data_IF_388922752203
#
_entry.id   IF_388922752203
#
_cell.length_a   1.000
_cell.length_b   1.000
_cell.length_c   1.000
_cell.angle_alpha   90.00
_cell.angle_beta   90.00
_cell.angle_gamma   90.00
#
_symmetry.space_group_name_H-M   'P 1'
#
loop_
_entity.id
_entity.type
_entity.pdbx_description
1 polymer ?
#
# COMPACT_ATOMS: atom_id res chain seq x y z
N UNK A 1 -22.89 -3.66 -13.59
CA UNK A 1 -21.72 -3.08 -13.43
C UNK A 1 -21.31 -1.47 -14.00
N UNK A 2 -21.66 -1.10 -15.39
CA UNK A 2 -21.49 0.30 -15.71
C UNK A 2 -22.39 1.35 -15.30
N UNK A 3 -23.66 0.96 -14.75
CA UNK A 3 -24.73 1.65 -13.90
C UNK A 3 -23.82 2.10 -12.72
N UNK A 4 -23.30 1.23 -11.88
CA UNK A 4 -22.55 1.46 -10.58
C UNK A 4 -21.38 2.39 -10.65
N UNK A 5 -20.11 2.04 -11.89
CA UNK A 5 -19.79 3.21 -12.05
C UNK A 5 -19.88 4.30 -12.26
N UNK A 6 -21.14 4.61 -13.37
CA UNK A 6 -21.35 5.99 -13.44
C UNK A 6 -21.73 6.41 -12.56
N UNK A 7 -22.84 6.25 -11.13
CA UNK A 7 -23.52 6.64 -9.96
C UNK A 7 -21.89 6.77 -8.87
N UNK A 8 -20.83 6.61 -8.95
CA UNK A 8 -20.06 6.23 -8.29
C UNK A 8 -19.37 7.45 -8.95
N UNK A 9 -18.93 7.93 -10.33
CA UNK A 9 -18.28 8.67 -10.67
C UNK A 9 -19.41 9.88 -10.29
N UNK A 10 -20.54 9.92 -10.75
CA UNK A 10 -21.60 10.89 -10.24
C UNK A 10 -20.82 11.65 -8.30
N UNK A 11 -21.27 10.86 -7.60
CA UNK A 11 -21.21 11.47 -6.13
C UNK A 11 -19.54 11.80 -6.23
N UNK A 12 -18.37 11.58 -6.61
CA UNK A 12 -17.49 11.81 -6.85
C UNK A 12 -17.27 13.08 -7.20
N UNK A 13 -18.13 13.37 -8.94
CA UNK A 13 -18.13 14.81 -9.45
C UNK A 13 -18.81 15.73 -8.45
N UNK A 14 -19.71 15.65 -7.56
CA UNK A 14 -20.85 16.53 -6.68
C UNK A 14 -19.99 16.74 -4.96
N UNK A 15 -19.04 15.67 -4.70
CA UNK A 15 -18.38 16.07 -4.15
C UNK A 15 -17.37 16.97 -4.05
N UNK A 16 -17.09 17.49 -5.74
CA UNK A 16 -15.98 18.26 -5.61
C UNK A 16 -16.49 19.71 -6.30
N UNK A 17 -18.04 19.97 -6.14
CA UNK A 17 -18.77 21.14 -6.12
C UNK A 17 -19.14 21.57 -4.89
N UNK A 18 -18.48 21.04 -3.89
CA UNK A 18 -18.55 21.52 -2.26
C UNK A 18 -16.78 21.93 -2.03
N UNK A 19 -16.59 21.77 -2.47
CA UNK A 19 -14.46 22.27 -1.92
C UNK A 19 -14.51 23.40 -2.66
N UNK A 20 -15.57 25.03 -2.96
CA UNK A 20 -15.33 26.30 -3.04
C UNK A 20 -15.19 27.10 -2.03
N UNK A 21 -15.65 26.26 -0.86
CA UNK A 21 -15.67 27.31 0.18
C UNK A 21 -14.68 27.69 1.07
N UNK A 22 -14.19 29.29 1.20
CA UNK A 22 -13.39 29.58 1.80
C UNK A 22 -11.89 29.37 1.69
N UNK A 23 -11.09 30.57 1.37
CA UNK A 23 -9.39 30.56 1.23
C UNK A 23 -8.90 30.66 2.65
N UNK A 24 -8.95 29.21 3.11
CA UNK A 24 -8.36 29.28 4.52
C UNK A 24 -7.34 28.61 4.11
N UNK A 25 -5.40 28.93 4.69
CA UNK A 25 -3.98 28.84 3.83
C UNK A 25 -3.94 27.01 4.52
N UNK A 26 -4.90 26.16 3.53
CA UNK A 26 -4.59 24.69 3.81
C UNK A 26 -4.17 23.92 2.72
N UNK A 27 -4.45 24.23 1.90
CA UNK A 27 -4.11 23.73 0.27
C UNK A 27 -2.53 24.02 -0.29
N UNK A 28 -2.37 22.51 0.01
CA UNK A 28 -0.73 22.73 0.13
C UNK A 28 0.01 21.05 -0.85
N UNK A 29 0.85 21.44 -1.82
CA UNK A 29 1.18 19.73 -2.40
C UNK A 29 2.46 20.09 -1.65
N UNK A 30 3.05 18.75 -1.71
CA UNK A 30 4.07 18.17 -0.81
C UNK A 30 4.67 17.41 -2.11
N UNK A 31 5.93 16.95 -1.80
CA UNK A 31 6.35 15.67 -2.01
C UNK A 31 6.84 15.06 -0.75
N UNK A 32 7.06 13.74 -0.71
CA UNK A 32 7.45 12.83 0.20
C UNK A 32 8.34 11.38 -0.16
N UNK A 33 8.81 10.98 0.85
CA UNK A 33 9.54 9.67 0.44
C UNK A 33 9.96 9.48 1.98
N UNK A 34 10.13 7.95 2.18
CA UNK A 34 9.93 7.39 3.36
C UNK A 34 10.66 5.58 2.73
N UNK A 35 10.36 4.95 3.95
CA UNK A 35 10.83 3.45 4.17
C UNK A 35 9.67 2.81 4.45
N UNK A 36 9.04 1.63 4.03
CA UNK A 36 7.90 0.77 4.04
C UNK A 36 8.20 -0.61 5.05
N UNK A 37 7.70 -1.36 5.55
CA UNK A 37 7.80 -2.46 6.06
C UNK A 37 6.55 -3.38 5.82
N UNK A 38 7.26 -4.38 4.55
CA UNK A 38 5.84 -5.40 4.15
C UNK A 38 5.69 -6.77 4.93
N UNK A 39 4.77 -7.19 5.01
CA UNK A 39 4.19 -8.47 6.22
C UNK A 39 3.01 -9.32 4.86
N UNK A 40 3.49 -10.03 4.50
CA UNK A 40 2.12 -11.30 3.57
C UNK A 40 2.08 -12.11 4.46
N UNK A 41 0.68 -11.66 4.90
CA UNK A 41 0.00 -12.82 5.93
C UNK A 41 -0.67 -13.80 4.78
N UNK A 42 -0.12 -14.94 5.36
CA UNK A 42 -0.31 -15.96 4.61
C UNK A 42 -0.39 -17.69 5.23
N UNK A 43 -1.22 -18.74 5.14
CA UNK A 43 -0.94 -19.88 5.98
C UNK A 43 -0.81 -20.86 5.19
N UNK A 44 0.23 -20.66 3.85
CA UNK A 44 -0.09 -21.69 2.97
C UNK A 44 1.65 -21.63 2.77
N UNK A 45 2.48 -20.58 3.54
CA UNK A 45 4.08 -20.51 3.27
C UNK A 45 4.52 -19.78 4.96
N UNK A 46 5.68 -20.09 5.05
CA UNK A 46 6.69 -19.14 5.99
C UNK A 46 7.17 -18.16 5.37
N UNK A 47 6.67 -16.57 5.73
CA UNK A 47 6.84 -15.42 5.00
C UNK A 47 7.68 -14.99 6.16
N UNK A 48 8.38 -13.63 5.83
CA UNK A 48 9.45 -12.91 6.71
C UNK A 48 8.66 -11.28 5.82
N UNK A 49 8.86 -10.67 6.87
CA UNK A 49 8.61 -8.79 6.66
C UNK A 49 10.32 -8.32 6.05
N UNK A 50 9.86 -7.30 5.17
CA UNK A 50 10.94 -7.49 4.48
C UNK A 50 10.85 -5.53 4.46
N UNK A 51 11.47 -4.38 4.38
CA UNK A 51 11.75 -3.55 4.40
C UNK A 51 11.99 -2.89 2.27
N UNK A 52 11.01 -1.69 2.23
CA UNK A 52 11.60 -1.04 1.09
C UNK A 52 11.46 0.09 0.99
N UNK A 53 11.06 0.76 0.56
CA UNK A 53 11.03 2.34 0.51
C UNK A 53 9.76 2.77 -0.78
N UNK A 54 9.29 4.39 -0.36
CA UNK A 54 8.67 4.41 -1.30
C UNK A 54 8.63 6.33 -1.49
N UNK A 55 8.04 6.82 -2.02
CA UNK A 55 8.08 8.20 -2.52
C UNK A 55 6.89 8.78 -3.39
N UNK A 56 6.22 9.78 -3.38
CA UNK A 56 5.51 10.43 -4.31
C UNK A 56 5.13 11.55 -3.86
N UNK A 57 4.10 12.69 -3.95
CA UNK A 57 3.22 13.62 -3.89
C UNK A 57 2.03 13.15 -3.28
N UNK A 58 1.54 14.38 -2.62
CA UNK A 58 0.92 14.57 -1.53
C UNK A 58 0.15 16.26 -1.62
N UNK A 59 -1.41 15.83 -1.66
CA UNK A 59 -2.18 17.33 -1.74
C UNK A 59 -3.06 16.83 -0.59
N UNK A 60 -2.79 18.11 0.36
CA UNK A 60 -3.44 18.51 1.37
C UNK A 60 -4.31 19.59 1.70
N UNK A 61 -5.86 19.52 1.49
CA UNK A 61 -6.92 20.42 1.31
C UNK A 61 -7.83 20.85 2.42
N UNK A 62 -8.09 21.42 2.98
CA UNK A 62 -9.05 21.56 3.89
C UNK A 62 -10.71 21.42 3.24
N UNK A 63 -11.00 20.46 4.05
CA UNK A 63 -12.03 19.85 3.79
C UNK A 63 -13.45 20.79 3.76
N UNK A 64 -13.32 20.66 5.95
CA UNK A 64 -14.97 21.17 6.35
C UNK A 64 -13.90 21.09 7.61
N UNK A 65 -14.14 22.75 8.36
CA UNK A 65 -13.83 22.75 10.18
C UNK A 65 -12.12 22.15 10.52
N UNK A 66 -12.14 21.31 11.65
CA UNK A 66 -10.99 20.66 11.65
C UNK A 66 -10.45 19.43 11.05
N UNK A 67 -11.46 19.24 9.40
CA UNK A 67 -11.22 18.22 8.55
C UNK A 67 -10.31 18.57 7.26
N UNK A 68 -9.22 18.21 6.89
CA UNK A 68 -8.52 18.05 5.78
C UNK A 68 -8.75 16.64 4.85
N UNK A 69 -9.10 16.90 3.80
CA UNK A 69 -8.87 15.76 2.04
C UNK A 69 -7.03 16.06 2.02
N UNK A 70 -6.79 14.58 2.08
CA UNK A 70 -5.37 14.28 1.21
C UNK A 70 -5.65 13.32 0.18
N UNK A 71 -5.12 13.70 -0.99
CA UNK A 71 -4.46 13.05 -1.61
C UNK A 71 -3.18 12.69 -2.12
N UNK A 72 -2.86 10.90 -2.49
CA UNK A 72 -1.72 11.52 -2.14
C UNK A 72 -1.10 9.91 -3.61
N UNK A 73 -0.32 10.44 -4.47
CA UNK A 73 0.01 8.87 -5.10
C UNK A 73 1.83 9.00 -5.04
N UNK A 74 2.02 7.80 -4.77
CA UNK A 74 3.54 7.06 -4.68
C UNK A 74 3.62 5.92 -5.47
N UNK A 75 5.17 5.81 -5.53
CA UNK A 75 5.35 4.56 -5.83
C UNK A 75 6.16 4.05 -4.72
N UNK A 76 6.13 2.36 -4.82
CA UNK A 76 7.22 1.83 -3.34
C UNK A 76 7.89 0.22 -4.53
N UNK A 77 8.78 0.57 -3.58
CA UNK A 77 9.15 -1.26 -3.77
C UNK A 77 9.12 -1.66 -2.57
N UNK A 78 8.27 -3.01 -2.71
CA UNK A 78 7.83 -3.73 -1.15
C UNK A 78 8.91 -4.81 -0.93
N UNK A 79 9.28 -5.37 -0.21
CA UNK A 79 9.78 -6.39 0.41
C UNK A 79 9.71 -7.85 0.83
N UNK A 80 9.69 -8.83 1.17
CA UNK A 80 9.51 -10.09 2.00
C UNK A 80 10.00 -11.36 1.20
N UNK A 81 10.21 -11.54 2.26
CA UNK A 81 11.21 -13.26 1.85
C UNK A 81 10.08 -14.77 1.93
N UNK A 82 10.76 -15.90 1.63
CA UNK A 82 10.04 -16.69 1.77
C UNK A 82 10.47 -17.83 2.23
N UNK A 83 10.14 -18.95 3.05
CA UNK A 83 11.05 -19.99 3.73
C UNK A 83 11.35 -20.68 2.47
N UNK A 84 12.75 -21.16 1.95
CA UNK A 84 12.67 -22.05 0.76
C UNK A 84 13.42 -23.23 1.73
N UNK A 85 13.86 -24.25 0.75
CA UNK A 85 15.38 -25.42 0.76
C UNK A 85 15.93 -25.43 -0.51
N UNK A 86 16.91 -25.19 -0.47
CA UNK A 86 18.15 -25.71 -1.38
C UNK A 86 18.39 -26.79 -1.08
N UNK A 87 18.79 -27.64 -1.83
CA UNK A 87 19.72 -28.78 -2.03
C UNK A 87 20.31 -29.46 -0.83
N UNK A 88 20.61 -28.62 0.35
CA UNK A 88 20.87 -29.22 1.61
C UNK A 88 20.54 -28.21 2.66
N UNK A 89 20.06 -27.05 2.50
CA UNK A 89 20.03 -25.73 3.20
C UNK A 89 18.49 -25.28 3.42
N UNK A 90 17.82 -24.78 4.40
CA UNK A 90 16.87 -23.64 4.65
C UNK A 90 17.71 -22.34 4.31
N UNK A 91 17.24 -21.82 3.17
CA UNK A 91 17.01 -20.81 3.07
C UNK A 91 15.92 -19.60 2.87
N UNK A 92 15.90 -18.53 3.28
CA UNK A 92 15.66 -17.57 2.85
C UNK A 92 15.20 -16.67 1.06
N UNK A 93 14.52 -17.03 0.52
CA UNK A 93 14.29 -16.38 -0.95
C UNK A 93 13.56 -14.62 -1.02
N UNK A 94 13.97 -14.07 -1.08
CA UNK A 94 14.17 -12.62 -1.62
C UNK A 94 12.88 -12.69 -2.63
N UNK A 95 12.16 -11.85 -2.38
CA UNK A 95 10.97 -11.43 -3.30
C UNK A 95 10.66 -9.63 -3.11
N UNK A 96 10.77 -8.84 -4.68
CA UNK A 96 10.48 -7.66 -4.64
C UNK A 96 9.54 -7.18 -5.53
N UNK A 97 8.31 -6.32 -4.70
CA UNK A 97 7.48 -6.24 -5.38
C UNK A 97 7.16 -4.55 -5.61
N UNK A 98 7.48 -4.02 -7.37
CA UNK A 98 6.95 -2.35 -7.31
C UNK A 98 5.39 -2.61 -7.71
N UNK A 99 5.26 -1.64 -6.91
CA UNK A 99 4.11 -0.83 -6.99
C UNK A 99 3.43 0.56 -7.03
N UNK A 100 2.52 0.72 -7.67
CA UNK A 100 1.73 2.27 -7.67
C UNK A 100 0.42 1.96 -6.99
N UNK A 101 0.32 3.21 -6.01
CA UNK A 101 -0.91 3.36 -4.87
C UNK A 101 -1.27 4.99 -5.45
N UNK A 102 -2.66 4.98 -4.97
CA UNK A 102 -2.95 5.92 -4.86
C UNK A 102 -4.27 6.17 -3.96
N UNK A 103 -4.24 7.51 -3.36
CA UNK A 103 -4.81 7.26 -1.77
C UNK A 103 -5.73 8.16 -1.67
N UNK A 104 -7.18 8.43 -0.89
CA UNK A 104 -7.88 9.34 -0.68
C UNK A 104 -8.10 9.31 1.08
N UNK A 105 -7.42 10.15 1.81
CA UNK A 105 -7.59 10.09 3.29
C UNK A 105 -8.63 11.49 3.63
N UNK A 106 -9.12 11.46 4.87
CA UNK A 106 -9.66 11.84 5.49
C UNK A 106 -8.91 12.38 6.87
N UNK A 107 -8.49 13.58 7.12
CA UNK A 107 -7.79 13.81 8.07
C UNK A 107 -7.71 14.70 9.03
N UNK A 108 -8.10 14.77 9.96
CA UNK A 108 -8.69 15.02 11.57
C UNK A 108 -7.90 16.15 12.14
N UNK A 109 -7.90 17.25 12.38
CA UNK A 109 -7.14 18.08 12.90
C UNK A 109 -7.07 18.12 14.30
N UNK A 110 -6.11 16.81 14.99
CA UNK A 110 -6.08 17.16 16.56
C UNK A 110 -5.40 18.37 17.13
N UNK A 111 -4.21 18.39 16.48
CA UNK A 111 -3.84 20.11 16.91
C UNK A 111 -3.67 20.74 15.22
N UNK A 112 -4.33 22.29 15.06
CA UNK A 112 -3.89 22.54 13.65
C UNK A 112 -2.46 23.30 12.97
N UNK A 113 -2.48 22.14 12.37
CA UNK A 113 -0.75 22.68 11.54
C UNK A 113 0.18 21.24 12.18
N UNK A 114 0.01 20.47 13.16
CA UNK A 114 0.60 20.41 14.56
C UNK A 114 0.49 18.51 13.84
N UNK A 115 -0.92 18.03 14.68
CA UNK A 115 -1.15 16.57 14.89
C UNK A 115 -2.61 16.67 13.91
N UNK A 116 -2.85 15.40 13.13
CA UNK A 116 -3.33 14.98 12.35
C UNK A 116 -3.74 13.26 12.31
N UNK A 117 -5.01 12.64 12.85
CA UNK A 117 -4.96 11.35 12.32
C UNK A 117 -6.23 11.68 11.28
N UNK A 118 -5.20 10.26 10.29
CA UNK A 118 -5.45 9.85 8.90
C UNK A 118 -6.33 8.14 8.54
N UNK A 119 -7.27 8.89 8.12
CA UNK A 119 -8.00 7.52 7.75
C UNK A 119 -8.61 7.47 6.24
N UNK A 120 -8.58 6.53 5.34
CA UNK A 120 -9.32 6.48 4.17
C UNK A 120 -8.41 4.95 3.21
N UNK A 121 -8.94 4.76 2.08
CA UNK A 121 -9.38 3.80 1.20
C UNK A 121 -8.05 4.07 0.59
N UNK A 122 -6.87 2.93 -0.02
CA UNK A 122 -5.81 3.49 -0.63
C UNK A 122 -6.28 2.33 -1.85
N UNK A 123 -5.75 2.34 -3.06
CA UNK A 123 -6.32 1.46 -4.31
C UNK A 123 -4.30 1.47 -4.21
N UNK A 124 -4.05 -0.03 -4.68
CA UNK A 124 -2.52 -0.16 -5.44
C UNK A 124 -2.46 -1.12 -6.64
N UNK A 125 -1.78 -0.17 -7.48
CA UNK A 125 -1.72 -1.33 -8.84
C UNK A 125 -0.35 -2.02 -9.05
N UNK A 126 -0.03 -3.38 -8.60
CA UNK A 126 0.82 -4.26 -8.27
C UNK A 126 1.93 -4.73 -10.18
N UNK A 127 3.00 -4.47 -9.69
CA UNK A 127 4.25 -4.46 -11.01
C UNK A 127 4.09 -6.40 -11.17
N UNK A 128 5.12 -7.11 -11.26
CA UNK A 128 5.23 -8.57 -11.30
C UNK A 128 6.16 -8.42 -10.12
N UNK A 129 5.64 -9.12 -9.14
CA UNK A 129 6.76 -9.96 -8.34
C UNK A 129 7.98 -10.77 -8.55
N UNK A 130 9.45 -9.95 -8.29
CA UNK A 130 10.41 -10.59 -8.59
C UNK A 130 11.09 -11.61 -7.74
N UNK A 131 11.88 -11.96 -8.29
CA UNK A 131 12.60 -13.96 -7.57
C UNK A 131 14.21 -13.09 -8.51
N UNK A 132 15.15 -13.50 -7.74
CA UNK A 132 16.39 -13.61 -8.18
C UNK A 132 16.61 -14.95 -9.45
N UNK A 133 16.96 -14.99 -10.26
CA UNK A 133 17.01 -15.93 -10.51
C UNK A 133 17.75 -17.45 -10.72
N UNK A 134 19.06 -16.77 -9.65
CA UNK A 134 19.51 -18.37 -9.17
C UNK A 134 18.54 -18.84 -8.01
N UNK A 135 17.89 -18.18 -7.45
CA UNK A 135 16.95 -18.48 -6.26
C UNK A 135 15.50 -19.46 -6.58
N UNK A 136 14.63 -18.78 -7.79
CA UNK A 136 13.75 -19.05 -8.74
C UNK A 136 13.21 -20.99 -9.11
N UNK A 137 14.24 -21.55 -8.30
CA UNK A 137 14.01 -23.15 -8.58
C UNK A 137 14.45 -23.74 -7.19
N UNK A 138 14.40 -22.55 -5.70
CA UNK A 138 14.18 -23.16 -4.75
C UNK A 138 12.72 -23.46 -4.56
N UNK A 139 12.89 -24.61 -3.72
CA UNK A 139 11.61 -25.12 -3.06
C UNK A 139 10.71 -24.49 -2.05
N UNK A 140 9.79 -23.86 -1.65
CA UNK A 140 9.02 -23.42 -0.54
C UNK A 140 8.79 -24.35 0.49
N UNK A 141 9.02 -24.47 1.51
CA UNK A 141 9.61 -25.01 2.99
C UNK A 141 7.94 -25.35 3.07
N UNK A 142 7.75 -27.05 3.36
CA UNK A 142 6.38 -27.25 3.50
C UNK A 142 5.55 -27.43 1.98
N UNK A 143 6.25 -26.81 0.96
CA UNK A 143 5.23 -27.58 -0.09
C UNK A 143 5.85 -28.39 -1.30
N UNK A 144 5.52 -28.35 -2.51
CA UNK A 144 6.04 -28.88 -3.72
C UNK A 144 6.24 -27.99 -4.94
N UNK A 145 6.06 -26.59 -4.00
CA UNK A 145 6.48 -25.31 -5.41
C UNK A 145 7.62 -24.88 -5.36
N UNK A 146 7.99 -24.34 -6.52
CA UNK A 146 9.58 -23.62 -6.71
C UNK A 146 8.75 -22.18 -6.36
N UNK A 147 9.87 -21.39 -5.83
CA UNK A 147 9.38 -20.05 -5.48
C UNK A 147 8.96 -19.27 -6.90
N UNK A 148 9.49 -19.76 -8.10
CA UNK A 148 8.97 -18.95 -9.30
C UNK A 148 7.12 -19.03 -9.27
N UNK A 149 6.77 -20.13 -9.05
CA UNK A 149 5.21 -20.73 -8.95
C UNK A 149 4.95 -19.71 -8.36
N UNK A 150 4.86 -18.87 -7.22
CA UNK A 150 3.97 -17.68 -6.54
C UNK A 150 4.26 -16.62 -7.44
N UNK A 151 4.54 -16.34 -8.01
CA UNK A 151 4.89 -14.88 -8.54
C UNK A 151 3.68 -14.01 -9.67
N UNK A 152 2.77 -14.59 -9.94
CA UNK A 152 1.47 -14.16 -10.62
C UNK A 152 0.62 -13.84 -9.16
N UNK A 153 0.62 -12.46 -8.82
CA UNK A 153 -0.24 -11.73 -7.99
C UNK A 153 -1.53 -11.41 -8.30
N UNK A 154 -2.31 -10.95 -7.70
CA UNK A 154 -3.39 -9.66 -8.28
C UNK A 154 -2.78 -8.33 -8.76
N UNK A 155 -3.45 -7.72 -9.74
CA UNK A 155 -2.62 -6.85 -9.91
C UNK A 155 -3.36 -5.44 -9.02
N UNK A 156 -4.67 -5.75 -8.71
CA UNK A 156 -5.17 -4.70 -7.93
C UNK A 156 -5.57 -4.96 -6.53
N UNK A 157 -4.85 -4.51 -5.66
CA UNK A 157 -5.41 -4.28 -3.78
C UNK A 157 -5.76 -3.50 -3.50
N UNK A 158 -6.57 -3.25 -2.32
CA UNK A 158 -7.62 -2.46 -2.13
C UNK A 158 -7.18 -2.64 -0.37
N UNK A 159 -6.62 -1.37 0.48
CA UNK A 159 -6.36 -1.22 1.65
C UNK A 159 -6.96 0.11 2.41
N UNK A 160 -7.48 -0.60 2.92
CA UNK A 160 -8.50 0.37 4.38
C UNK A 160 -6.90 0.93 4.77
N UNK A 161 -6.53 2.37 5.16
CA UNK A 161 -5.79 2.70 5.73
C UNK A 161 -6.10 3.57 6.91
N UNK A 162 -5.01 3.60 8.10
CA UNK A 162 -4.91 4.60 8.97
C UNK A 162 -3.86 5.10 9.30
N UNK A 163 -3.68 6.33 9.40
CA UNK A 163 -2.47 7.08 9.61
C UNK A 163 -2.13 8.48 10.68
N UNK A 164 -1.26 8.60 11.45
CA UNK A 164 -0.51 9.97 12.36
C UNK A 164 0.41 10.30 11.71
N UNK A 165 0.33 11.87 10.90
CA UNK A 165 1.07 13.05 10.69
C UNK A 165 0.99 13.87 11.86
N UNK A 166 2.36 14.16 12.03
CA UNK A 166 2.94 15.22 12.90
C UNK A 166 4.02 16.01 11.94
N UNK A 167 4.12 17.48 12.81
CA UNK A 167 5.19 18.34 12.25
C UNK A 167 4.57 19.85 12.41
N UNK A 168 5.18 20.37 11.46
CA UNK A 168 4.79 21.79 10.99
C UNK A 168 4.17 22.04 9.49
N UNK A 169 3.80 23.49 9.48
CA UNK A 169 3.38 23.67 8.52
C UNK A 169 3.81 23.22 7.03
N UNK A 170 5.13 23.30 6.87
CA UNK A 170 5.86 22.41 5.55
C UNK A 170 7.05 21.36 6.00
N UNK A 171 7.03 21.18 7.26
CA UNK A 171 7.59 19.77 7.28
C UNK A 171 6.66 19.00 8.01
N UNK A 172 6.61 17.35 7.60
CA UNK A 172 5.59 16.66 8.30
C UNK A 172 5.82 15.50 8.30
N UNK A 173 5.80 14.50 9.34
CA UNK A 173 6.16 13.02 9.51
C UNK A 173 4.69 12.24 9.73
N UNK A 174 4.76 11.43 8.84
CA UNK A 174 3.46 10.31 8.57
C UNK A 174 3.95 9.09 8.98
N UNK A 175 3.69 8.07 9.39
CA UNK A 175 3.25 6.88 10.11
C UNK A 175 1.89 6.18 9.73
N UNK A 176 1.94 5.36 8.79
CA UNK A 176 0.52 4.66 8.60
C UNK A 176 0.28 2.82 8.13
N UNK A 177 -0.26 2.74 8.75
CA UNK A 177 -0.56 1.29 8.35
C UNK A 177 -1.97 0.90 7.33
N UNK A 178 -1.53 0.02 6.70
CA UNK A 178 -2.52 -0.10 5.36
C UNK A 178 -2.62 -2.39 5.29
N UNK A 179 -3.82 -2.24 5.30
CA UNK A 179 -4.30 -3.69 5.23
C UNK A 179 -4.81 -4.21 4.54
N UNK A 180 -4.46 -5.14 3.17
CA UNK A 180 -5.45 -5.61 2.12
C UNK A 180 -6.44 -6.55 2.42
N UNK A 181 -7.97 -5.99 1.95
CA UNK A 181 -8.76 -6.60 1.94
C UNK A 181 -8.65 -7.92 1.12
N UNK A 182 -8.39 -7.33 0.14
CA UNK A 182 -8.82 -8.51 -1.16
C UNK A 182 -7.34 -9.69 -1.04
N UNK A 183 -7.43 -11.04 -1.32
CA UNK A 183 -6.52 -12.05 -1.65
C UNK A 183 -5.45 -11.45 -3.01
N UNK A 184 -4.09 -11.24 -2.30
CA UNK A 184 -3.36 -10.83 -3.01
C UNK A 184 -2.94 -12.26 -3.72
N UNK A 185 -2.70 -13.07 -3.37
CA UNK A 185 -2.27 -14.59 -4.33
C UNK A 185 -3.04 -15.07 -4.34
N UNK A 186 -4.81 -14.43 -5.00
CA UNK A 186 -6.12 -15.29 -5.33
C UNK A 186 -5.97 -15.72 -6.61
N UNK A 187 -4.65 -15.48 -7.89
CA UNK A 187 -4.27 -15.52 -8.71
C UNK A 187 -3.87 -17.03 -8.94
N UNK A 188 -3.21 -17.27 -8.06
CA UNK A 188 -2.36 -18.64 -7.85
C UNK A 188 -3.55 -19.54 -8.60
N UNK A 189 -5.25 -19.64 -7.53
CA UNK A 189 -5.74 -20.34 -7.58
C UNK A 189 -6.13 -20.76 -8.60
N UNK A 190 -5.77 -19.89 -9.82
CA UNK A 190 -6.12 -20.16 -11.24
C UNK A 190 -5.33 -21.40 -12.14
N UNK A 191 -4.28 -21.30 -11.45
CA UNK A 191 -2.88 -22.40 -11.96
C UNK A 191 -3.59 -24.00 -11.61
N UNK A 192 -3.70 -24.25 -10.72
CA UNK A 192 -4.60 -25.63 -10.29
C UNK A 192 -3.03 -26.19 -9.51
N UNK A 193 -2.54 -25.39 -8.58
CA UNK A 193 -1.19 -26.13 -8.17
C UNK A 193 -1.57 -26.83 -6.91
N UNK A 194 -2.86 -27.22 -6.89
CA UNK A 194 -2.80 -28.46 -5.19
C UNK A 194 -3.02 -27.61 -4.50
N UNK A 195 -2.96 -26.23 -4.16
CA UNK A 195 -3.34 -25.80 -3.22
C UNK A 195 -4.27 -24.65 -3.26
N UNK A 196 -5.44 -23.75 -1.80
CA UNK A 196 -6.13 -23.02 -1.97
C UNK A 196 -4.94 -21.58 -0.96
N UNK A 197 -4.52 -20.93 -2.13
CA UNK A 197 -3.95 -19.85 -2.20
C UNK A 197 -4.51 -18.33 -0.96
N UNK A 198 -4.25 -17.92 -0.35
CA UNK A 198 -4.75 -16.64 0.64
C UNK A 198 -3.50 -15.93 1.05
N UNK A 199 -3.64 -14.95 1.07
CA UNK A 199 -2.45 -13.86 0.99
C UNK A 199 -2.84 -12.50 1.25
N UNK A 200 -3.53 -11.65 2.53
CA UNK A 200 -3.38 -10.48 2.84
C UNK A 200 -2.09 -9.59 3.35
N UNK A 201 -1.71 -8.55 2.71
CA UNK A 201 -0.37 -7.87 2.52
C UNK A 201 -1.03 -6.71 3.99
N UNK A 202 -0.05 -6.14 4.89
CA UNK A 202 0.14 -5.28 5.78
C UNK A 202 1.05 -4.51 5.48
N UNK A 203 1.29 -3.22 5.45
CA UNK A 203 1.95 -2.22 5.13
C UNK A 203 2.39 -1.27 6.03
N UNK A 204 2.80 -1.01 6.83
CA UNK A 204 3.47 -0.05 7.90
C UNK A 204 5.00 0.85 6.97
N UNK A 205 4.11 2.29 6.71
CA UNK A 205 5.20 3.23 6.47
C UNK A 205 5.10 4.14 7.43
N UNK A 206 6.61 4.52 7.02
CA UNK A 206 6.90 5.70 8.01
C UNK A 206 7.45 6.94 6.53
N UNK A 207 7.28 8.24 6.96
CA UNK A 207 7.02 9.33 5.74
C UNK A 207 7.69 10.14 6.12
N UNK A 208 8.46 11.17 5.33
CA UNK A 208 8.76 12.56 5.35
C UNK A 208 7.97 13.02 4.43
N UNK A 209 7.04 14.43 5.04
CA UNK A 209 6.29 15.08 3.85
C UNK A 209 6.54 16.90 4.10
N UNK A 210 7.53 17.07 2.80
CA UNK A 210 7.91 18.60 2.63
C UNK A 210 6.27 19.07 1.80
N UNK A 211 5.68 19.94 2.13
CA UNK A 211 4.55 20.94 1.75
C UNK A 211 5.53 22.39 1.18
N UNK A 212 5.05 22.52 -0.19
CA UNK A 212 5.76 23.78 -0.94
C UNK A 212 4.67 25.03 -0.27
#
# INVERSE_FOLDING_TARGET
MKKICFTVALVLISMAGFAQYEYRDSNRIGIFFGINQFTLNTNNFQTKPGTGWNGGLSMRGNFYNDWDMVYAMQFSENNFSVATNSVFITEDTNYKLASAQVSLMLSYKIVENHLSLEFGPLVQINGKLKVDQDEENNIISGTLLFAKDIVDISKFNFYPTIGITAGVRHVRLNVSYQYCLNNMLGNLNNQNLGYDFKGNPGILNGNLIIYL
#
